data_IF_245929870577
#
_entry.id   IF_245929870577
#
_cell.length_a   1.000
_cell.length_b   1.000
_cell.length_c   1.000
_cell.angle_alpha   90.00
_cell.angle_beta   90.00
_cell.angle_gamma   90.00
#
_symmetry.space_group_name_H-M   'P 1'
#
loop_
_entity.id
_entity.type
_entity.pdbx_description
1 polymer ?
#
# COMPACT_ATOMS: atom_id res chain seq x y z
N UNK A 1 11.09 29.99 25.65
CA UNK A 1 11.25 28.90 24.71
C UNK A 1 10.14 27.78 25.06
N UNK A 2 9.39 27.26 23.99
CA UNK A 2 8.59 26.24 24.30
C UNK A 2 8.59 24.95 23.59
N UNK A 3 9.91 24.10 24.19
CA UNK A 3 9.61 22.55 23.60
C UNK A 3 8.71 22.31 23.72
N UNK A 4 7.69 22.48 22.88
CA UNK A 4 6.29 21.58 23.03
C UNK A 4 6.84 19.85 21.79
N UNK A 5 7.33 19.02 23.07
CA UNK A 5 6.89 17.74 22.50
C UNK A 5 5.90 17.35 22.31
N UNK A 6 5.80 17.06 21.00
CA UNK A 6 4.24 16.11 19.98
C UNK A 6 4.64 14.69 20.92
N UNK A 7 3.72 14.72 22.16
CA UNK A 7 2.97 14.17 22.76
C UNK A 7 2.52 12.97 22.02
N UNK A 8 2.97 12.11 21.54
CA UNK A 8 2.11 10.31 20.70
C UNK A 8 1.33 10.33 21.80
N UNK A 9 0.13 10.64 21.55
CA UNK A 9 -1.18 10.30 22.59
C UNK A 9 -2.19 9.98 21.71
N UNK A 10 -2.29 8.64 21.58
CA UNK A 10 -3.78 8.30 20.89
C UNK A 10 -4.68 8.18 20.12
N UNK A 11 -3.58 7.21 19.17
CA UNK A 11 -3.55 6.41 17.70
C UNK A 11 -3.99 5.08 18.53
N UNK A 12 -5.63 4.44 18.69
CA UNK A 12 -5.99 3.31 19.28
C UNK A 12 -5.24 2.64 17.93
N UNK A 13 -4.08 2.05 17.78
CA UNK A 13 -3.91 1.32 16.55
C UNK A 13 -3.59 -0.22 17.14
N UNK A 14 -4.23 -1.16 16.38
CA UNK A 14 -4.75 -2.23 16.46
C UNK A 14 -3.06 -2.89 16.72
N UNK A 15 -2.97 -4.03 18.09
CA UNK A 15 -1.86 -4.56 18.09
C UNK A 15 -0.83 -5.42 16.96
N UNK A 16 -1.48 -5.46 15.99
CA UNK A 16 -1.65 -6.23 14.46
C UNK A 16 -0.92 -4.97 13.72
N UNK A 17 -0.84 -3.97 13.91
CA UNK A 17 -0.31 -2.62 13.25
C UNK A 17 0.64 -1.76 13.57
N UNK A 18 1.71 -1.18 12.50
CA UNK A 18 2.52 -0.92 12.79
C UNK A 18 2.55 1.34 11.99
N UNK A 19 2.80 2.18 13.27
CA UNK A 19 2.67 3.18 12.39
C UNK A 19 4.08 3.42 12.15
N UNK A 20 4.49 3.81 11.03
CA UNK A 20 5.12 4.91 10.64
C UNK A 20 5.42 6.15 9.97
N UNK A 21 6.23 6.77 10.48
CA UNK A 21 6.28 8.20 11.06
C UNK A 21 6.34 8.52 8.90
N UNK A 22 5.69 9.40 8.50
CA UNK A 22 5.60 9.71 7.22
C UNK A 22 5.82 11.56 7.20
N UNK A 23 7.32 11.61 7.50
CA UNK A 23 7.98 13.04 7.30
C UNK A 23 7.64 13.93 5.85
N UNK A 24 7.18 14.99 5.58
CA UNK A 24 6.61 15.87 4.63
C UNK A 24 7.74 16.02 3.35
N UNK A 25 7.82 16.05 2.72
CA UNK A 25 8.97 16.26 1.40
C UNK A 25 8.73 18.45 1.46
N UNK A 26 10.09 18.40 0.83
CA UNK A 26 10.11 20.06 0.61
C UNK A 26 9.30 20.83 0.30
N UNK A 27 8.01 20.46 0.41
CA UNK A 27 6.79 21.92 0.22
C UNK A 27 6.23 22.32 1.04
N UNK A 28 6.48 21.93 2.39
CA UNK A 28 5.68 22.37 3.67
C UNK A 28 4.29 21.60 3.81
N UNK A 29 4.68 20.56 3.53
CA UNK A 29 3.92 19.22 4.04
C UNK A 29 3.90 18.76 5.44
N UNK A 30 2.78 18.69 6.23
CA UNK A 30 2.84 18.03 7.53
C UNK A 30 2.94 16.60 7.55
N UNK A 31 4.05 16.46 8.37
CA UNK A 31 4.20 14.93 8.52
C UNK A 31 3.04 14.30 9.31
N UNK A 32 2.81 13.11 8.55
CA UNK A 32 2.07 12.58 8.80
C UNK A 32 1.97 10.90 9.21
N UNK A 33 1.03 10.03 10.23
CA UNK A 33 1.30 8.87 10.63
C UNK A 33 0.72 7.69 9.02
N UNK A 34 1.34 7.13 8.70
CA UNK A 34 0.81 5.73 8.03
C UNK A 34 0.83 4.59 8.80
N UNK A 35 -0.33 4.05 8.90
CA UNK A 35 -0.50 2.93 9.96
C UNK A 35 -0.63 1.73 8.90
N UNK A 36 -0.10 1.23 9.07
CA UNK A 36 0.16 -0.25 8.14
C UNK A 36 -0.47 -2.03 8.93
N UNK A 37 -1.07 -2.56 8.38
CA UNK A 37 -1.31 -3.74 8.92
C UNK A 37 0.22 -4.73 9.00
N UNK A 38 0.45 -5.45 9.89
CA UNK A 38 1.71 -6.13 10.22
C UNK A 38 1.39 -7.68 10.42
N UNK A 39 2.71 -8.25 10.24
CA UNK A 39 2.89 -9.50 10.58
C UNK A 39 4.20 -9.90 11.30
N UNK A 40 4.06 -9.82 12.67
CA UNK A 40 5.30 -10.34 12.94
C UNK A 40 5.70 -12.13 12.51
N UNK A 41 6.65 -11.64 12.31
CA UNK A 41 7.92 -12.76 11.95
C UNK A 41 8.61 -13.31 12.98
N UNK A 42 9.14 -14.25 13.42
CA UNK A 42 10.00 -14.58 14.41
C UNK A 42 11.50 -14.56 13.70
N UNK A 43 11.59 -14.57 11.82
CA UNK A 43 12.78 -14.06 11.15
C UNK A 43 12.26 -14.03 9.85
N UNK A 44 13.70 -13.82 9.53
CA UNK A 44 13.25 -13.17 7.96
C UNK A 44 13.42 -14.52 6.91
N UNK A 45 13.61 -15.58 7.19
CA UNK A 45 13.41 -16.72 6.56
C UNK A 45 12.58 -17.53 6.90
N UNK A 46 11.20 -16.60 7.89
CA UNK A 46 9.88 -17.13 7.65
C UNK A 46 9.06 -16.23 6.46
N UNK A 47 9.87 -15.03 5.68
CA UNK A 47 8.54 -14.16 4.60
C UNK A 47 8.37 -15.39 3.64
N UNK A 48 9.19 -16.46 3.06
CA UNK A 48 8.35 -17.08 1.66
C UNK A 48 7.36 -18.05 2.50
N UNK A 49 7.46 -18.43 3.35
CA UNK A 49 6.21 -19.46 3.74
C UNK A 49 5.25 -18.55 4.57
N UNK A 50 4.89 -17.55 4.43
CA UNK A 50 4.16 -16.39 4.93
C UNK A 50 3.30 -15.57 4.08
N UNK A 51 4.09 -15.81 3.27
CA UNK A 51 3.96 -14.85 1.95
C UNK A 51 2.95 -15.99 0.84
N UNK A 52 3.20 -17.26 0.94
CA UNK A 52 3.05 -18.41 0.73
C UNK A 52 1.08 -18.95 1.51
N UNK A 53 1.11 -19.00 2.80
CA UNK A 53 0.32 -18.52 3.12
C UNK A 53 -1.00 -17.87 3.22
N UNK A 54 -0.29 -16.31 3.01
CA UNK A 54 -1.31 -15.06 2.71
C UNK A 54 -2.28 -15.88 1.21
N UNK A 55 -0.95 -15.94 -0.11
CA UNK A 55 -1.59 -15.95 -1.30
C UNK A 55 -2.69 -17.53 -1.42
N UNK A 56 -2.12 -18.53 -0.27
CA UNK A 56 -3.27 -19.74 -0.64
C UNK A 56 -4.24 -19.55 0.34
N UNK A 57 -4.87 -18.65 1.20
CA UNK A 57 -5.57 -18.05 1.86
C UNK A 57 -6.29 -17.37 1.41
N UNK A 58 -5.79 -16.37 0.42
CA UNK A 58 -6.31 -15.46 -0.21
C UNK A 58 -7.20 -16.39 -1.70
N UNK A 59 -6.47 -17.26 -2.20
CA UNK A 59 -6.93 -18.33 -3.38
C UNK A 59 -7.83 -19.25 -2.35
N UNK A 60 -7.88 -20.03 -1.63
CA UNK A 60 -9.47 -20.26 -0.79
C UNK A 60 -10.28 -19.81 -0.19
N UNK A 61 -9.78 -18.69 -0.51
CA UNK A 61 -11.72 -17.88 0.01
C UNK A 61 -12.11 -17.09 -1.48
N UNK A 62 -11.52 -17.13 -2.86
CA UNK A 62 -11.60 -16.74 -3.82
C UNK A 62 -12.42 -17.90 -4.69
N UNK A 63 -12.58 -19.21 -3.95
CA UNK A 63 -13.26 -20.10 -4.99
C UNK A 63 -15.30 -20.00 -5.17
N UNK A 64 -15.70 -18.81 -4.25
CA UNK A 64 -17.29 -18.27 -4.51
C UNK A 64 -16.58 -17.11 -5.42
N UNK A 65 -15.72 -16.69 -5.72
CA UNK A 65 -15.82 -15.51 -6.60
C UNK A 65 -14.79 -15.94 -8.18
N UNK A 66 -14.82 -16.08 -8.85
CA UNK A 66 -14.36 -16.75 -10.30
C UNK A 66 -13.09 -15.56 -10.96
N UNK A 67 -12.70 -14.80 -9.46
CA UNK A 67 -12.04 -13.54 -9.79
C UNK A 67 -10.62 -12.82 -9.39
N UNK A 68 -10.30 -14.56 -8.74
CA UNK A 68 -9.25 -14.77 -7.72
C UNK A 68 -8.11 -14.71 -8.40
N UNK A 69 -7.77 -14.77 -9.37
CA UNK A 69 -7.13 -15.39 -9.90
C UNK A 69 -6.31 -14.26 -11.15
N UNK A 70 -5.34 -13.69 -10.96
CA UNK A 70 -4.52 -12.46 -12.47
C UNK A 70 -4.91 -12.67 -13.34
N UNK A 71 -4.66 -12.33 -14.33
CA UNK A 71 -4.46 -12.46 -15.63
C UNK A 71 -2.69 -11.79 -15.98
N UNK A 72 -2.79 -10.99 -15.29
CA UNK A 72 -1.54 -9.88 -14.83
C UNK A 72 -1.04 -9.83 -13.33
N UNK A 73 0.21 -9.95 -12.60
CA UNK A 73 0.88 -9.21 -12.18
C UNK A 73 1.92 -8.13 -12.22
N UNK A 74 2.00 -7.43 -11.94
CA UNK A 74 2.68 -6.10 -11.77
C UNK A 74 3.49 -5.55 -10.48
N UNK A 75 5.02 -5.82 -10.31
CA UNK A 75 5.58 -5.66 -9.47
C UNK A 75 6.15 -3.97 -9.44
N UNK A 76 5.65 -2.84 -8.54
CA UNK A 76 6.32 -1.69 -8.54
C UNK A 76 7.86 -1.56 -7.59
N UNK A 77 8.53 -1.00 -8.45
CA UNK A 77 9.86 -1.02 -7.16
C UNK A 77 10.26 0.11 -7.25
N UNK A 78 10.00 1.50 -6.69
CA UNK A 78 10.81 2.28 -6.69
C UNK A 78 10.82 3.22 -5.30
N UNK A 79 11.06 2.33 -4.31
CA UNK A 79 11.60 2.75 -3.19
C UNK A 79 12.97 3.42 -3.44
N UNK A 80 13.27 4.75 -2.68
CA UNK A 80 14.54 5.75 -2.49
C UNK A 80 14.50 6.47 -3.92
N UNK A 81 13.51 6.30 -4.85
CA UNK A 81 13.70 6.69 -6.52
C UNK A 81 12.95 8.04 -6.12
N UNK A 82 13.82 9.19 -7.32
CA UNK A 82 13.22 10.69 -7.65
C UNK A 82 12.70 10.35 -8.86
N UNK A 83 11.30 10.58 -9.01
CA UNK A 83 10.86 10.63 -10.52
C UNK A 83 9.96 11.71 -10.69
N UNK A 84 9.71 12.19 -11.73
CA UNK A 84 9.72 13.62 -12.04
C UNK A 84 7.90 13.69 -11.97
N UNK A 85 7.06 14.82 -11.73
CA UNK A 85 5.77 14.25 -12.15
C UNK A 85 5.63 14.34 -13.55
N UNK A 86 5.78 14.51 -14.40
CA UNK A 86 5.48 13.98 -16.25
C UNK A 86 5.57 12.29 -15.86
N UNK A 87 6.72 12.15 -15.58
CA UNK A 87 6.79 10.31 -15.49
C UNK A 87 5.58 9.64 -14.68
N UNK A 88 5.60 10.30 -13.59
CA UNK A 88 4.27 9.95 -12.78
C UNK A 88 2.90 9.96 -13.17
N UNK A 89 2.63 10.65 -14.06
CA UNK A 89 0.86 11.25 -14.66
C UNK A 89 1.22 10.70 -15.48
N UNK A 90 1.92 9.62 -16.65
CA UNK A 90 1.95 9.48 -17.51
C UNK A 90 1.93 7.46 -17.16
N UNK A 91 2.76 7.60 -15.93
CA UNK A 91 2.47 5.92 -15.54
C UNK A 91 1.41 5.68 -14.65
N UNK A 92 0.66 6.94 -14.53
CA UNK A 92 -0.55 6.93 -13.80
C UNK A 92 -1.41 6.43 -14.62
N UNK A 93 -1.71 7.50 -15.99
CA UNK A 93 -2.65 7.54 -16.91
C UNK A 93 -2.79 6.21 -17.61
N UNK A 94 -1.56 5.20 -18.04
CA UNK A 94 -1.36 3.82 -17.66
C UNK A 94 -2.08 2.91 -17.45
N UNK A 95 -1.88 3.16 -16.17
CA UNK A 95 -2.22 2.19 -14.89
C UNK A 95 -3.71 2.10 -14.79
N UNK A 96 -4.35 3.53 -14.70
CA UNK A 96 -5.75 3.81 -14.73
C UNK A 96 -6.32 3.18 -15.79
N UNK A 97 -5.95 2.32 -16.88
CA UNK A 97 -6.58 1.63 -18.26
C UNK A 97 -6.53 0.32 -17.54
N UNK A 98 -4.98 -0.10 -17.14
CA UNK A 98 -4.84 -1.51 -16.39
C UNK A 98 -5.67 -2.05 -15.40
N UNK A 99 -5.86 -0.78 -14.35
CA UNK A 99 -6.52 -1.66 -13.45
C UNK A 99 -8.53 -1.37 -13.56
N UNK A 100 -8.69 -0.48 -14.48
CA UNK A 100 -10.02 -0.79 -14.55
C UNK A 100 -10.77 -1.36 -15.73
N UNK A 101 -9.65 -2.33 -16.10
CA UNK A 101 -9.78 -3.81 -17.19
C UNK A 101 -9.77 -4.96 -16.43
N UNK A 102 -9.62 -4.79 -15.23
CA UNK A 102 -9.80 -6.33 -14.32
C UNK A 102 -8.26 -7.27 -14.16
N UNK A 103 -8.80 -7.94 -13.48
CA UNK A 103 -7.59 -8.81 -13.73
C UNK A 103 -6.05 -8.86 -13.16
N UNK A 104 -5.76 -7.88 -12.56
CA UNK A 104 -4.56 -6.69 -12.11
C UNK A 104 -4.24 -7.59 -10.39
N UNK A 105 -3.39 -7.96 -10.60
CA UNK A 105 -2.48 -7.78 -9.20
C UNK A 105 -1.20 -6.62 -9.08
N UNK A 106 -1.46 -6.46 -8.08
CA UNK A 106 -0.44 -4.49 -7.97
C UNK A 106 0.25 -5.37 -6.67
N UNK A 107 1.61 -5.53 -6.89
CA UNK A 107 2.48 -5.64 -5.59
C UNK A 107 3.18 -3.96 -6.05
N UNK A 108 3.23 -3.78 -4.54
CA UNK A 108 3.66 -2.27 -4.41
C UNK A 108 4.48 -2.36 -2.85
N UNK A 109 5.46 -1.78 -2.66
CA UNK A 109 5.74 -1.42 -0.88
C UNK A 109 5.15 -0.78 -0.07
N UNK A 110 3.68 0.03 -0.77
CA UNK A 110 2.73 0.42 -0.12
C UNK A 110 3.11 1.49 1.29
N UNK A 111 4.63 1.93 1.02
CA UNK A 111 5.02 3.24 1.79
C UNK A 111 4.50 4.31 1.30
N UNK A 112 4.17 5.49 1.43
CA UNK A 112 3.61 6.73 0.88
C UNK A 112 4.65 7.49 0.68
N UNK A 113 6.21 6.99 0.66
CA UNK A 113 7.31 7.98 0.24
C UNK A 113 7.99 7.23 -1.27
N UNK A 114 7.86 6.04 -1.72
CA UNK A 114 7.24 5.21 -2.75
C UNK A 114 6.65 5.91 -3.87
N UNK A 115 7.26 6.92 -4.69
CA UNK A 115 6.32 7.64 -5.46
C UNK A 115 5.54 6.55 -6.46
N UNK A 116 5.84 4.92 -7.20
CA UNK A 116 5.07 4.41 -7.52
C UNK A 116 4.07 4.01 -7.08
N UNK A 117 4.10 3.38 -5.74
CA UNK A 117 3.41 2.95 -4.40
C UNK A 117 2.50 4.22 -4.32
N UNK A 118 2.54 5.19 -3.90
CA UNK A 118 1.53 6.26 -4.30
C UNK A 118 1.19 6.86 -5.25
N UNK A 119 1.77 6.95 -6.26
CA UNK A 119 0.91 6.72 -7.45
C UNK A 119 -0.31 6.11 -8.34
N UNK A 120 -0.19 4.85 -7.63
CA UNK A 120 -1.08 3.35 -7.72
C UNK A 120 -2.25 3.67 -7.09
N UNK A 121 -1.79 3.99 -5.13
CA UNK A 121 -2.97 4.07 -4.29
C UNK A 121 -3.88 5.35 -5.23
N UNK A 122 -3.30 5.92 -5.54
CA UNK A 122 -4.38 7.57 -6.48
C UNK A 122 -5.21 6.54 -7.44
N UNK A 123 -4.32 6.18 -8.35
CA UNK A 123 -5.05 5.79 -9.09
C UNK A 123 -6.10 4.32 -9.08
N UNK A 124 -5.80 3.62 -7.95
CA UNK A 124 -6.96 2.54 -7.51
C UNK A 124 -7.71 3.48 -7.08
N UNK A 125 -7.97 4.50 -5.96
CA UNK A 125 -8.94 5.38 -5.44
C UNK A 125 -9.91 6.06 -6.18
N UNK A 126 -9.23 6.40 -7.80
CA UNK A 126 -10.48 6.62 -8.64
C UNK A 126 -11.03 5.78 -9.23
N UNK A 127 -10.79 4.42 -9.39
CA UNK A 127 -11.53 3.44 -9.80
C UNK A 127 -12.10 2.71 -9.34
N UNK A 128 -11.91 2.18 -7.75
CA UNK A 128 -12.11 1.42 -6.68
C UNK A 128 -13.61 2.48 -6.17
N UNK A 129 -14.73 2.25 -5.93
CA UNK A 129 -15.72 2.35 -5.41
C UNK A 129 -15.17 2.73 -4.01
N UNK A 130 -15.40 3.75 -3.28
CA UNK A 130 -15.05 4.25 -1.99
C UNK A 130 -15.91 3.58 -0.38
N UNK A 131 -16.30 2.44 -0.61
CA UNK A 131 -16.99 1.41 0.18
C UNK A 131 -15.78 1.03 1.13
N UNK A 132 -15.34 1.36 1.84
CA UNK A 132 -14.55 0.30 3.16
C UNK A 132 -15.35 -0.41 3.42
N UNK A 133 -15.50 -1.82 2.65
CA UNK A 133 -15.80 -3.11 3.71
C UNK A 133 -14.80 -3.48 4.81
N UNK A 134 -14.60 -3.05 5.96
CA UNK A 134 -14.02 -3.52 6.76
C UNK A 134 -14.68 -5.16 6.73
N UNK A 135 -13.65 -6.21 6.79
CA UNK A 135 -13.49 -7.73 6.88
C UNK A 135 -13.24 -7.57 8.29
N UNK A 136 -14.32 -8.00 9.01
CA UNK A 136 -14.38 -8.10 10.72
C UNK A 136 -13.98 -9.51 10.75
#
# INVERSE_FOLDING_TARGET
MDDSEISVTDLSVSPESIATAVGGGNDGAVGGIQICPALTLGSTQALPIAAKHIYNRLADHAVEIDEGMPNMILSLVSNGNQLSENYLSRFQSALSVLVAGGGLWLVSSGEYRDPLARTASTALRAVLPQVCYVFQ
#
